data_IF_124998908850
#
_entry.id   IF_124998908850
#
_cell.length_a   1.000
_cell.length_b   1.000
_cell.length_c   1.000
_cell.angle_alpha   90.00
_cell.angle_beta   90.00
_cell.angle_gamma   90.00
#
_symmetry.space_group_name_H-M   'P 1'
#
loop_
_entity.id
_entity.type
_entity.pdbx_description
1 polymer ?
#
# COMPACT_ATOMS: atom_id res chain seq x y z
N UNK A 1 22.31 1.92 -9.32
CA UNK A 1 21.16 1.36 -9.99
C UNK A 1 20.10 1.49 -9.34
N UNK A 2 18.66 2.12 -8.98
CA UNK A 2 18.01 1.33 -8.09
C UNK A 2 16.97 0.16 -7.71
N UNK A 3 16.72 0.05 -7.06
CA UNK A 3 16.18 -1.72 -6.71
C UNK A 3 15.01 -1.74 -7.51
N UNK A 4 14.52 -2.85 -8.00
CA UNK A 4 13.16 -2.62 -8.94
C UNK A 4 12.24 -3.04 -7.23
N UNK A 5 11.19 -2.40 -7.56
CA UNK A 5 9.82 -2.44 -6.31
C UNK A 5 9.49 -3.05 -6.15
N UNK A 6 8.99 -3.74 -5.29
CA UNK A 6 7.95 -5.43 -4.56
C UNK A 6 7.20 -4.27 -4.05
N UNK A 7 5.76 -4.83 -5.06
CA UNK A 7 4.27 -4.22 -4.54
C UNK A 7 3.65 -5.28 -4.03
N UNK A 8 2.94 -5.25 -2.76
CA UNK A 8 1.73 -6.30 -2.40
C UNK A 8 0.74 -6.04 -3.17
N UNK A 9 0.07 -6.76 -3.59
CA UNK A 9 -0.94 -6.88 -4.78
C UNK A 9 -2.46 -7.41 -3.97
N UNK A 10 -2.39 -7.96 -2.89
CA UNK A 10 -3.52 -8.23 -2.26
C UNK A 10 -4.45 -7.19 -1.80
N UNK A 11 -5.39 -7.69 -0.58
CA UNK A 11 -6.09 -7.11 0.06
C UNK A 11 -6.03 -5.76 0.96
N UNK A 12 -5.85 -4.73 0.38
CA UNK A 12 -5.23 -3.98 0.64
C UNK A 12 -6.48 -2.46 1.34
N UNK A 13 -6.68 -2.15 2.77
CA UNK A 13 -7.29 -0.96 3.11
C UNK A 13 -6.56 -0.40 4.09
N UNK A 14 -7.86 0.72 4.51
CA UNK A 14 -6.85 1.71 5.84
C UNK A 14 -6.38 1.47 6.62
N UNK A 15 -7.36 0.35 7.07
CA UNK A 15 -6.98 -0.72 8.64
C UNK A 15 -5.64 -1.64 8.41
N UNK A 16 -5.52 -2.05 7.23
CA UNK A 16 -4.18 -3.24 6.72
C UNK A 16 -3.37 -2.41 6.18
N UNK A 17 -3.01 -1.12 5.56
CA UNK A 17 -2.16 -0.59 4.92
C UNK A 17 -0.59 -0.51 5.86
N UNK A 18 -1.21 -0.06 6.66
CA UNK A 18 0.68 0.05 8.18
C UNK A 18 1.10 -1.01 8.49
N UNK A 19 0.32 -2.65 8.33
CA UNK A 19 1.23 -4.00 8.83
C UNK A 19 1.82 -4.17 7.33
N UNK A 20 1.78 -3.32 5.93
CA UNK A 20 2.51 -3.88 5.05
C UNK A 20 3.04 -3.21 4.47
N UNK A 21 2.74 -1.80 4.98
CA UNK A 21 3.96 -0.88 4.68
C UNK A 21 4.93 -0.93 5.73
N UNK A 22 4.80 -1.52 6.67
CA UNK A 22 6.08 -1.84 7.83
C UNK A 22 6.56 -3.67 7.46
N UNK A 23 6.11 -4.17 6.59
CA UNK A 23 6.89 -5.62 6.46
C UNK A 23 8.24 -5.50 5.34
N UNK A 24 9.28 -5.98 5.91
CA UNK A 24 10.62 -6.30 5.01
C UNK A 24 10.29 -6.83 3.86
N UNK A 25 10.69 -6.22 2.50
CA UNK A 25 10.98 -6.74 1.48
C UNK A 25 9.16 -6.05 0.55
N UNK A 26 8.40 -5.37 1.18
CA UNK A 26 7.13 -4.58 0.53
C UNK A 26 7.79 -3.33 0.27
N UNK A 27 7.63 -2.90 -0.80
CA UNK A 27 8.15 -1.18 -1.66
C UNK A 27 6.93 -0.58 -1.48
N UNK A 28 5.90 -0.96 -1.84
CA UNK A 28 4.25 -0.40 -1.72
C UNK A 28 3.77 -1.45 -2.10
N UNK A 29 2.41 -0.91 -2.28
CA UNK A 29 1.31 -1.58 -2.63
C UNK A 29 0.27 -1.76 -4.22
N UNK A 30 -0.50 -2.54 -4.68
CA UNK A 30 -1.12 -2.53 -5.82
C UNK A 30 -2.54 -2.69 -5.09
N UNK A 31 -3.39 -0.98 -5.50
CA UNK A 31 -4.57 -1.06 -4.21
C UNK A 31 -5.84 -0.93 -5.60
N UNK A 32 -6.11 -2.12 -5.35
CA UNK A 32 -7.99 -2.26 -6.04
C UNK A 32 -9.19 -1.46 -6.17
N UNK A 33 -10.03 -2.22 -5.39
CA UNK A 33 -11.06 -0.88 -4.66
C UNK A 33 -11.33 -0.58 -4.24
N UNK A 34 -10.33 -0.29 -2.84
CA UNK A 34 -9.89 0.53 -2.49
C UNK A 34 -9.70 2.04 -2.93
N UNK A 35 -8.62 1.71 -4.08
CA UNK A 35 -8.63 2.88 -4.67
C UNK A 35 -9.83 4.51 -5.05
N UNK A 36 -10.70 3.96 -5.01
CA UNK A 36 -12.08 4.31 -5.48
C UNK A 36 -12.55 5.19 -4.57
N UNK A 37 -12.41 5.37 -3.48
CA UNK A 37 -12.54 6.28 -2.51
C UNK A 37 -11.83 7.20 -1.92
N UNK A 38 -11.86 8.56 -2.09
CA UNK A 38 -10.96 9.34 -1.54
C UNK A 38 -10.06 9.58 -0.30
N UNK A 39 -10.91 9.15 0.81
CA UNK A 39 -10.71 9.33 2.21
C UNK A 39 -9.78 7.74 2.62
N UNK A 40 -10.08 6.68 2.04
CA UNK A 40 -9.42 4.97 1.79
C UNK A 40 -8.59 5.18 1.34
N UNK A 41 -8.17 5.98 0.27
CA UNK A 41 -6.73 5.74 -0.88
C UNK A 41 -6.12 6.95 -0.36
N UNK A 42 -6.46 7.79 0.33
CA UNK A 42 -5.39 8.84 0.56
C UNK A 42 -4.84 8.33 2.26
N UNK A 43 -5.68 7.48 3.11
CA UNK A 43 -4.95 6.38 4.36
C UNK A 43 -4.15 5.34 4.05
N UNK A 44 -4.41 5.11 2.63
CA UNK A 44 -3.44 3.67 2.45
C UNK A 44 -2.10 4.53 1.95
N UNK A 45 -1.83 5.95 0.71
CA UNK A 45 -1.18 6.43 0.26
C UNK A 45 -0.43 7.11 1.98
N UNK A 46 -0.69 7.32 2.61
CA UNK A 46 -0.26 7.73 3.51
C UNK A 46 0.32 6.56 4.78
N UNK A 47 0.31 5.55 4.65
CA UNK A 47 0.77 4.40 5.14
C UNK A 47 2.36 4.00 4.56
N UNK A 48 2.53 4.12 3.23
CA UNK A 48 3.42 3.76 2.54
C UNK A 48 4.42 5.18 2.22
N UNK A 49 4.20 6.21 2.98
CA UNK A 49 5.08 7.20 2.79
C UNK A 49 6.04 7.83 3.75
#
# INVERSE_FOLDING_TARGET
>A
GDATPILYGGSVSAGSAGEFAAAPGIDGALVGGASLKIDEFAAIVRAFR
#
